data_IF_665950211115
#
_entry.id   IF_665950211115
#
_cell.length_a   1.000
_cell.length_b   1.000
_cell.length_c   1.000
_cell.angle_alpha   90.00
_cell.angle_beta   90.00
_cell.angle_gamma   90.00
#
_symmetry.space_group_name_H-M   'P 1'
#
loop_
_entity.id
_entity.type
_entity.pdbx_description
1 polymer ?
#
# COMPACT_ATOMS: atom_id res chain seq x y z
N UNK A 1 74.62 -40.10 7.06
CA UNK A 1 73.94 -40.16 5.57
C UNK A 1 73.01 -38.99 5.96
N UNK A 2 73.36 -37.84 4.96
CA UNK A 2 73.48 -37.54 3.86
C UNK A 2 72.17 -37.25 2.92
N UNK A 3 71.85 -35.84 2.41
CA UNK A 3 71.46 -35.29 1.72
C UNK A 3 71.55 -35.58 0.29
N UNK A 4 70.13 -35.71 -0.78
CA UNK A 4 69.97 -35.62 -1.61
C UNK A 4 68.74 -34.67 -1.87
N UNK A 5 68.73 -33.42 -2.47
CA UNK A 5 68.97 -32.66 -4.01
C UNK A 5 67.34 -32.75 -4.59
N UNK A 6 66.55 -31.37 -4.97
CA UNK A 6 67.13 -30.49 -5.83
C UNK A 6 65.53 -30.77 -7.14
N UNK A 7 64.76 -29.84 -7.15
CA UNK A 7 64.77 -28.52 -8.14
C UNK A 7 64.41 -29.23 -9.38
N UNK A 8 63.54 -28.64 -10.11
CA UNK A 8 63.62 -27.70 -11.46
C UNK A 8 61.92 -27.28 -11.68
N UNK A 9 61.21 -26.22 -11.73
CA UNK A 9 61.70 -25.04 -12.09
C UNK A 9 61.24 -24.95 -13.88
N UNK A 10 60.23 -23.67 -13.70
CA UNK A 10 60.03 -22.93 -15.37
C UNK A 10 59.34 -23.45 -16.65
N UNK A 11 58.22 -22.81 -16.90
CA UNK A 11 57.79 -22.55 -18.15
C UNK A 11 57.53 -21.40 -19.00
N UNK A 12 57.50 -20.21 -18.01
CA UNK A 12 57.12 -18.41 -19.26
C UNK A 12 57.02 -19.05 -20.60
N UNK A 13 56.35 -18.93 -21.39
CA UNK A 13 56.75 -17.83 -23.16
C UNK A 13 55.60 -17.44 -23.53
N UNK A 14 56.42 -16.01 -23.76
CA UNK A 14 55.75 -14.84 -24.07
C UNK A 14 55.38 -14.91 -25.58
N UNK A 15 54.37 -14.27 -26.07
CA UNK A 15 54.50 -13.40 -27.42
C UNK A 15 54.90 -13.84 -28.87
N UNK A 16 53.55 -13.64 -29.59
CA UNK A 16 53.61 -13.34 -30.95
C UNK A 16 52.85 -13.95 -31.62
N UNK A 17 51.44 -12.78 -32.80
CA UNK A 17 51.86 -12.36 -33.39
C UNK A 17 51.08 -11.07 -33.72
N UNK A 18 51.40 -9.61 -34.00
CA UNK A 18 50.77 -8.60 -34.55
C UNK A 18 50.70 -8.22 -36.05
N UNK A 19 49.08 -8.07 -36.13
CA UNK A 19 48.80 -7.14 -37.20
C UNK A 19 48.37 -8.07 -38.46
N UNK A 20 46.87 -7.27 -39.04
CA UNK A 20 46.49 -6.77 -40.36
C UNK A 20 45.01 -5.85 -39.63
N UNK A 21 44.67 -5.25 -39.48
CA UNK A 21 44.83 -3.80 -40.59
C UNK A 21 43.12 -4.05 -41.63
N UNK A 22 41.95 -3.68 -41.07
CA UNK A 22 41.13 -3.06 -42.59
C UNK A 22 39.68 -3.68 -42.78
N UNK A 23 38.88 -2.58 -42.60
CA UNK A 23 37.71 -2.69 -43.67
C UNK A 23 36.52 -3.72 -43.28
N UNK A 24 35.13 -2.66 -42.83
CA UNK A 24 34.08 -2.68 -43.18
C UNK A 24 33.20 -3.67 -43.82
N UNK A 25 32.09 -4.36 -43.03
CA UNK A 25 30.68 -4.41 -43.21
C UNK A 25 30.19 -4.49 -42.01
N UNK A 26 28.32 -4.22 -42.87
CA UNK A 26 27.33 -4.10 -41.69
C UNK A 26 26.94 -5.42 -41.05
N UNK A 27 26.35 -5.28 -39.37
CA UNK A 27 25.70 -5.97 -39.22
C UNK A 27 24.90 -5.19 -38.14
N UNK A 28 23.59 -4.70 -38.24
CA UNK A 28 22.74 -4.28 -36.46
C UNK A 28 22.26 -5.58 -35.93
N UNK A 29 22.65 -6.63 -35.20
CA UNK A 29 22.48 -6.89 -33.93
C UNK A 29 21.33 -6.39 -33.49
N UNK A 30 20.03 -7.48 -33.38
CA UNK A 30 19.01 -7.09 -32.51
C UNK A 30 19.30 -6.76 -31.60
N UNK A 31 19.66 -6.19 -30.58
CA UNK A 31 19.43 -5.73 -29.58
C UNK A 31 18.28 -5.74 -28.86
N UNK A 32 18.44 -7.25 -28.57
CA UNK A 32 16.74 -7.41 -27.59
C UNK A 32 16.21 -6.79 -26.99
N UNK A 33 15.21 -5.83 -26.97
CA UNK A 33 14.57 -5.12 -26.06
C UNK A 33 14.34 -5.27 -24.67
N UNK A 34 15.10 -5.40 -23.81
CA UNK A 34 14.77 -5.61 -22.79
C UNK A 34 13.33 -4.06 -22.61
N UNK A 35 12.38 -5.27 -22.93
CA UNK A 35 11.27 -4.42 -22.86
C UNK A 35 10.87 -4.51 -21.10
N UNK A 36 10.91 -3.48 -20.47
CA UNK A 36 10.66 -3.34 -19.35
C UNK A 36 9.12 -3.37 -19.66
N UNK A 37 8.61 -4.72 -18.98
CA UNK A 37 7.12 -4.58 -18.50
C UNK A 37 7.07 -3.89 -17.88
N UNK A 38 6.57 -2.50 -18.43
CA UNK A 38 5.85 -1.29 -18.32
C UNK A 38 4.18 -1.38 -17.65
N UNK A 39 4.04 -3.09 -17.37
CA UNK A 39 2.60 -3.47 -16.79
C UNK A 39 1.82 -2.05 -16.00
N UNK A 40 0.83 -1.58 -16.78
CA UNK A 40 0.20 -0.44 -16.54
C UNK A 40 -0.04 -0.52 -15.24
N UNK A 41 0.39 0.14 -13.80
CA UNK A 41 -0.48 -0.11 -12.88
C UNK A 41 -1.96 -0.15 -12.62
N UNK A 42 -2.82 0.10 -13.45
CA UNK A 42 -4.16 0.46 -13.35
C UNK A 42 -4.45 -1.03 -14.35
N UNK A 43 -3.69 -0.99 -15.14
CA UNK A 43 -4.08 -2.50 -15.58
C UNK A 43 -4.07 -3.84 -14.65
N UNK A 44 -3.07 -3.55 -13.92
CA UNK A 44 -2.50 -4.82 -13.15
C UNK A 44 -3.82 -4.64 -11.77
N UNK A 45 -4.29 -3.65 -10.94
CA UNK A 45 -5.02 -3.59 -10.46
C UNK A 45 -6.93 -4.13 -10.45
N UNK A 46 -6.95 -3.71 -11.99
CA UNK A 46 -8.20 -4.15 -12.67
C UNK A 46 -8.27 -5.43 -12.39
N UNK A 47 -6.92 -6.43 -12.86
CA UNK A 47 -7.06 -7.60 -12.89
C UNK A 47 -7.04 -8.65 -11.32
N UNK A 48 -6.63 -7.64 -10.29
CA UNK A 48 -6.38 -7.36 -9.37
C UNK A 48 -7.78 -7.95 -8.29
N UNK A 49 -8.75 -7.09 -8.80
CA UNK A 49 -9.89 -7.00 -8.88
C UNK A 49 -10.71 -7.64 -9.47
N UNK A 50 -10.41 -8.57 -10.34
CA UNK A 50 -11.17 -9.07 -11.68
C UNK A 50 -12.25 -10.32 -10.82
N UNK A 51 -13.59 -10.01 -10.77
CA UNK A 51 -14.57 -10.72 -10.40
C UNK A 51 -15.72 -10.29 -8.93
N UNK A 52 -14.65 -8.67 -8.93
CA UNK A 52 -15.29 -8.16 -7.67
C UNK A 52 -16.50 -7.07 -8.88
N UNK A 53 -16.36 -6.80 -10.04
CA UNK A 53 -17.06 -5.91 -10.70
C UNK A 53 -18.10 -6.10 -10.65
N UNK A 54 -19.39 -4.87 -10.64
CA UNK A 54 -20.77 -5.25 -10.78
C UNK A 54 -21.14 -4.64 -11.90
N UNK A 55 -22.44 -5.48 -12.52
CA UNK A 55 -23.14 -4.96 -13.56
C UNK A 55 -23.50 -3.43 -13.64
N UNK A 56 -23.24 -2.89 -12.53
CA UNK A 56 -24.05 -1.66 -12.34
C UNK A 56 -22.45 -0.71 -12.45
N UNK A 57 -22.89 1.02 -13.06
CA UNK A 57 -22.51 1.86 -13.00
C UNK A 57 -21.55 2.31 -11.60
N UNK A 58 -20.66 2.06 -11.49
CA UNK A 58 -20.06 2.46 -9.94
C UNK A 58 -20.24 3.96 -9.23
N UNK A 59 -21.21 3.66 -8.68
CA UNK A 59 -21.70 5.24 -7.48
C UNK A 59 -20.44 6.02 -6.92
N UNK A 60 -21.26 7.39 -6.32
CA UNK A 60 -19.72 8.09 -5.77
C UNK A 60 -19.69 7.25 -4.52
N UNK A 61 -18.96 7.65 -3.61
CA UNK A 61 -18.15 7.07 -2.37
C UNK A 61 -19.16 7.70 -1.23
N UNK A 62 -19.86 6.47 -1.00
CA UNK A 62 -21.17 6.82 0.14
C UNK A 62 -20.38 7.23 1.79
N UNK A 63 -18.88 7.10 2.05
CA UNK A 63 -18.55 7.00 3.20
C UNK A 63 -17.72 8.35 3.30
N UNK A 64 -17.15 8.63 4.61
CA UNK A 64 -15.69 9.47 4.89
C UNK A 64 -15.01 8.96 5.74
N UNK A 65 -13.90 8.66 5.85
CA UNK A 65 -12.93 8.40 6.82
C UNK A 65 -13.08 9.84 7.68
N UNK A 66 -13.34 9.15 9.43
CA UNK A 66 -13.19 9.89 9.97
C UNK A 66 -12.31 10.26 11.20
N UNK A 67 -11.67 8.73 11.30
CA UNK A 67 -10.82 9.09 12.35
C UNK A 67 -9.52 7.51 11.99
N UNK A 68 -9.10 7.55 12.85
CA UNK A 68 -8.13 6.12 12.55
C UNK A 68 -6.52 6.04 13.49
N UNK A 69 -6.03 4.71 13.99
CA UNK A 69 -4.82 4.53 14.19
C UNK A 69 -4.17 3.26 13.66
N UNK A 70 -2.87 3.74 13.61
CA UNK A 70 -1.98 2.48 13.15
C UNK A 70 -1.01 1.99 13.89
N UNK A 71 -1.21 1.15 14.79
CA UNK A 71 0.64 0.21 15.42
C UNK A 71 1.06 -0.25 14.52
N UNK A 72 2.65 0.71 14.73
CA UNK A 72 3.32 0.60 13.77
C UNK A 72 5.11 0.07 14.42
N UNK A 73 5.29 -0.91 14.28
CA UNK A 73 6.41 -1.42 14.91
C UNK A 73 7.96 -0.72 13.78
N UNK A 74 8.38 -0.33 14.56
CA UNK A 74 10.38 0.15 13.87
C UNK A 74 11.23 -0.84 14.65
N UNK A 75 11.90 -0.38 13.72
CA UNK A 75 13.45 -0.34 14.62
C UNK A 75 14.04 0.03 16.29
N UNK A 76 13.08 0.96 16.12
CA UNK A 76 13.50 1.91 17.38
C UNK A 76 12.10 1.80 18.47
N UNK A 77 11.97 2.45 19.53
CA UNK A 77 11.09 1.89 21.03
C UNK A 77 10.09 2.98 20.67
N UNK A 78 10.98 4.57 20.26
CA UNK A 78 10.91 5.81 20.02
C UNK A 78 9.89 5.79 19.43
N UNK A 79 9.98 5.57 17.99
CA UNK A 79 9.49 5.43 16.89
C UNK A 79 7.93 4.34 16.65
N UNK A 80 8.17 3.33 17.45
CA UNK A 80 7.18 2.43 17.74
C UNK A 80 6.40 2.49 18.34
N UNK A 81 5.02 2.01 18.06
CA UNK A 81 3.72 2.30 19.10
C UNK A 81 2.20 2.95 18.02
N UNK A 82 1.69 3.78 18.55
CA UNK A 82 0.55 4.23 18.43
C UNK A 82 0.54 5.54 17.49
N UNK A 83 0.41 5.33 16.10
CA UNK A 83 0.05 6.91 15.16
C UNK A 83 -1.12 6.74 15.20
N UNK A 84 -1.55 8.21 15.00
CA UNK A 84 -2.77 8.83 15.22
C UNK A 84 -2.71 9.41 13.77
N UNK A 85 -4.31 9.07 12.64
CA UNK A 85 -4.66 9.50 11.85
C UNK A 85 -4.49 10.99 11.97
N UNK A 86 -3.82 11.49 11.06
CA UNK A 86 -3.63 13.15 10.90
C UNK A 86 -4.30 13.68 9.94
N UNK A 87 -4.37 12.88 8.67
CA UNK A 87 -4.95 13.31 7.58
C UNK A 87 -5.57 11.88 6.62
N UNK A 88 -6.47 11.90 6.11
CA UNK A 88 -7.08 11.08 4.64
C UNK A 88 -7.68 11.27 3.52
N UNK A 89 -7.26 11.21 2.35
CA UNK A 89 -8.01 11.06 1.14
C UNK A 89 -8.31 9.81 0.31
N UNK A 90 -9.39 10.25 -0.34
CA UNK A 90 -9.83 9.18 -1.36
C UNK A 90 -10.12 9.41 -2.49
N UNK A 91 -8.88 8.65 -3.16
CA UNK A 91 -9.15 9.25 -4.86
C UNK A 91 -9.42 8.11 -5.32
N UNK A 92 -10.16 8.70 -6.48
CA UNK A 92 -11.51 7.40 -7.39
C UNK A 92 -10.01 7.41 -8.64
N UNK A 93 -9.44 6.08 -8.72
CA UNK A 93 -9.09 5.62 -10.06
C UNK A 93 -9.84 5.44 -11.37
N UNK A 94 -10.21 4.34 -11.48
CA UNK A 94 -11.57 3.51 -12.78
C UNK A 94 -12.27 3.16 -11.88
N UNK A 95 -13.36 3.14 -12.80
CA UNK A 95 -14.79 2.07 -12.12
C UNK A 95 -14.92 2.36 -10.60
N UNK A 96 -14.58 1.16 -10.15
CA UNK A 96 -15.16 0.76 -8.41
C UNK A 96 -13.31 0.53 -7.96
N UNK A 97 -12.82 0.87 -8.28
CA UNK A 97 -11.46 1.14 -8.18
C UNK A 97 -10.95 2.40 -7.21
N UNK A 98 -10.43 2.39 -6.00
CA UNK A 98 -10.15 3.47 -5.50
C UNK A 98 -8.60 3.80 -4.89
N UNK A 99 -8.10 4.72 -4.54
CA UNK A 99 -6.76 4.94 -3.79
C UNK A 99 -7.12 5.71 -1.79
N UNK A 100 -7.27 4.99 -1.29
CA UNK A 100 -6.51 5.71 0.05
C UNK A 100 -5.14 5.77 0.60
N UNK A 101 -5.64 7.05 0.87
CA UNK A 101 -3.69 7.74 1.07
C UNK A 101 -3.84 7.84 2.68
N UNK A 102 -3.25 7.99 3.33
CA UNK A 102 -3.35 8.33 4.86
C UNK A 102 -1.49 9.25 5.37
N UNK A 103 -2.06 9.73 6.00
CA UNK A 103 -0.99 9.80 6.73
C UNK A 103 -1.28 9.98 8.59
N UNK A 104 -0.16 9.06 9.22
CA UNK A 104 -0.23 9.04 10.49
C UNK A 104 0.44 9.88 11.20
N UNK A 105 0.53 10.32 12.24
CA UNK A 105 1.44 10.90 13.62
C UNK A 105 1.32 10.37 14.35
N UNK A 106 3.10 10.44 15.46
CA UNK A 106 3.10 10.29 16.97
C UNK A 106 3.63 11.36 17.17
N UNK A 107 3.28 11.76 18.11
CA UNK A 107 4.11 12.77 18.98
C UNK A 107 5.64 12.10 19.64
N UNK A 108 6.48 12.71 19.51
CA UNK A 108 7.73 12.29 20.47
C UNK A 108 7.37 12.32 21.86
N UNK A 109 7.51 11.16 23.02
CA UNK A 109 7.44 11.71 24.53
C UNK A 109 8.91 12.46 24.53
N UNK A 110 8.89 13.31 25.25
CA UNK A 110 10.08 14.20 25.45
C UNK A 110 10.44 14.07 27.37
N UNK A 111 11.27 13.17 27.87
CA UNK A 111 11.44 13.18 29.51
C UNK A 111 11.33 14.34 29.86
N UNK A 112 11.97 15.68 29.27
CA UNK A 112 12.71 16.79 29.61
C UNK A 112 11.70 17.97 29.19
N UNK A 113 11.40 18.71 30.26
CA UNK A 113 10.71 20.10 29.83
C UNK A 113 11.42 20.53 29.22
N UNK A 114 11.28 20.87 28.12
CA UNK A 114 12.31 21.42 26.91
C UNK A 114 11.02 22.42 26.30
N UNK A 115 11.54 23.98 26.08
CA UNK A 115 10.82 24.62 25.15
C UNK A 115 10.74 24.36 24.35
N UNK A 116 11.64 23.35 23.59
CA UNK A 116 11.59 22.82 22.63
C UNK A 116 10.30 22.73 21.44
N UNK A 117 10.16 23.12 19.92
CA UNK A 117 8.62 22.44 19.62
C UNK A 117 8.57 20.99 19.41
N UNK A 118 7.42 20.49 19.96
CA UNK A 118 7.10 19.37 19.55
C UNK A 118 7.47 18.28 18.59
N UNK A 119 8.16 17.68 18.94
CA UNK A 119 8.61 16.85 17.81
C UNK A 119 7.33 15.63 17.25
N UNK A 120 6.84 15.12 16.02
CA UNK A 120 6.06 14.10 15.71
C UNK A 120 7.02 13.58 14.56
N UNK A 121 7.19 12.23 14.73
CA UNK A 121 7.25 11.05 13.73
C UNK A 121 6.09 11.05 12.67
N UNK A 122 6.18 11.12 11.52
CA UNK A 122 5.01 10.87 10.27
C UNK A 122 5.15 9.38 9.42
N UNK A 123 4.04 9.06 9.38
CA UNK A 123 4.39 8.01 8.31
C UNK A 123 3.21 8.12 7.44
N UNK A 124 3.41 7.80 6.01
CA UNK A 124 2.03 8.30 5.15
C UNK A 124 2.03 6.53 4.55
N UNK A 125 0.96 6.32 3.72
CA UNK A 125 0.77 4.58 3.45
C UNK A 125 -0.45 5.02 2.52
N UNK A 126 -0.38 4.29 1.31
CA UNK A 126 -1.34 4.44 0.19
C UNK A 126 -2.21 3.12 0.16
N UNK A 127 -3.16 2.55 0.21
CA UNK A 127 -3.77 1.60 -0.13
C UNK A 127 -4.80 1.60 -1.16
N UNK A 128 -4.93 0.25 -2.05
CA UNK A 128 -5.60 0.47 -3.24
C UNK A 128 -6.95 -0.51 -2.63
N UNK A 129 -8.35 0.10 -2.75
CA UNK A 129 -9.59 -0.78 -2.75
C UNK A 129 -10.54 -1.00 -3.26
N UNK A 130 -11.58 -1.64 -3.33
CA UNK A 130 -12.36 -1.98 -4.56
C UNK A 130 -14.19 -1.48 -3.74
N UNK A 131 -14.51 -1.03 -4.02
CA UNK A 131 -15.80 -0.75 -3.75
C UNK A 131 -17.04 -0.54 -4.52
N UNK A 132 -18.19 -1.03 -4.33
CA UNK A 132 -19.12 -0.58 -5.15
C UNK A 132 -20.50 -0.61 -3.86
N UNK A 133 -20.51 0.54 -3.75
CA UNK A 133 -21.80 0.81 -2.39
C UNK A 133 -22.73 -0.22 -2.07
N UNK A 134 -21.55 -1.38 -1.72
CA UNK A 134 -22.34 -2.86 -1.87
C UNK A 134 -22.28 -3.35 -0.15
N UNK A 135 -22.35 -4.71 0.24
CA UNK A 135 -22.08 -5.29 1.20
C UNK A 135 -20.36 -5.67 1.94
N UNK A 136 -19.62 -4.79 1.18
CA UNK A 136 -18.44 -5.20 1.42
C UNK A 136 -17.03 -3.88 0.77
N UNK A 137 -16.20 -3.65 1.57
CA UNK A 137 -14.81 -3.10 0.83
C UNK A 137 -13.67 -4.34 0.48
N UNK A 138 -12.77 -4.23 -0.21
CA UNK A 138 -11.78 -5.05 -0.72
C UNK A 138 -10.70 -4.07 -0.71
N UNK A 139 -9.44 -4.44 0.39
CA UNK A 139 -8.52 -3.52 0.34
C UNK A 139 -7.38 -4.09 0.25
N UNK A 140 -6.67 -4.22 -1.21
CA UNK A 140 -5.48 -5.02 -1.29
C UNK A 140 -4.24 -4.46 -0.65
N UNK A 141 -3.32 -5.50 0.14
CA UNK A 141 -2.69 -5.30 1.17
C UNK A 141 -1.68 -6.71 0.37
N UNK A 142 -0.12 -5.74 -0.48
CA UNK A 142 0.48 -6.59 -0.81
C UNK A 142 -0.18 -7.81 -1.55
N UNK A 143 0.38 -8.53 -1.42
CA UNK A 143 -0.21 -10.20 -2.50
C UNK A 143 -1.64 -10.33 -2.50
N UNK A 144 -2.34 -10.22 -1.28
CA UNK A 144 -3.40 -10.27 -0.79
C UNK A 144 -4.28 -9.33 -0.62
N UNK A 145 -5.46 -9.93 0.01
CA UNK A 145 -6.63 -9.16 0.23
C UNK A 145 -7.75 -8.93 1.62
N UNK A 146 -7.88 -7.59 1.71
CA UNK A 146 -8.59 -7.86 2.99
C UNK A 146 -9.60 -7.76 2.60
N UNK A 147 -11.20 -8.37 2.69
CA UNK A 147 -12.52 -8.15 2.59
C UNK A 147 -13.30 -7.87 4.42
N UNK A 148 -13.34 -6.57 4.32
CA UNK A 148 -14.34 -6.36 5.49
C UNK A 148 -15.65 -5.64 5.08
N UNK A 149 -17.06 -6.38 5.29
CA UNK A 149 -18.25 -6.51 5.40
C UNK A 149 -18.54 -5.27 5.55
N UNK A 150 -19.53 -4.47 4.90
CA UNK A 150 -20.53 -3.34 5.04
C UNK A 150 -21.94 -3.76 5.32
N UNK A 151 -22.34 -4.43 6.36
CA UNK A 151 -23.64 -5.14 6.85
C UNK A 151 -25.55 -4.18 6.67
N UNK A 152 -24.75 -2.79 7.49
CA UNK A 152 -25.54 -1.90 7.73
C UNK A 152 -24.61 -0.93 7.32
N UNK A 153 -25.39 0.97 6.97
CA UNK A 153 -25.41 1.81 6.52
C UNK A 153 -25.63 2.53 7.12
N UNK A 154 -26.96 2.73 7.68
CA UNK A 154 -28.36 3.61 8.30
C UNK A 154 -28.96 2.74 9.50
N UNK A 155 -29.38 3.81 10.25
CA UNK A 155 -30.88 2.67 11.39
C UNK A 155 -31.77 3.84 10.77
N UNK A 156 -33.02 3.06 10.21
CA UNK A 156 -34.32 4.14 10.35
C UNK A 156 -35.23 3.81 12.12
N UNK A 157 -34.95 4.89 12.61
CA UNK A 157 -36.30 4.68 14.10
C UNK A 157 -37.09 5.36 13.41
N UNK A 158 -38.17 4.32 14.18
CA UNK A 158 -39.93 5.15 14.02
C UNK A 158 -40.39 5.54 15.61
N UNK A 159 -40.35 6.69 15.58
CA UNK A 159 -41.21 6.95 17.27
C UNK A 159 -42.38 6.89 16.52
N UNK A 160 -43.29 6.63 17.13
CA UNK A 160 -44.60 6.28 17.20
C UNK A 160 -45.29 6.87 18.47
N UNK A 161 -45.96 8.21 18.26
CA UNK A 161 -46.53 9.02 19.27
C UNK A 161 -47.77 8.81 19.72
N UNK A 162 -48.34 8.46 18.44
CA UNK A 162 -50.21 7.94 18.22
C UNK A 162 -50.32 7.37 17.03
N UNK A 163 -51.71 7.11 17.69
CA UNK A 163 -52.17 6.21 15.96
C UNK A 163 -52.16 7.02 14.98
N UNK A 164 -52.31 8.08 14.98
CA UNK A 164 -52.08 9.18 13.65
C UNK A 164 -50.82 9.83 13.87
N UNK A 165 -49.54 9.94 14.43
CA UNK A 165 -48.53 10.69 14.58
C UNK A 165 -47.07 9.52 14.84
N UNK A 166 -46.32 9.66 13.80
CA UNK A 166 -45.02 9.04 13.65
C UNK A 166 -43.88 9.85 13.49
N UNK A 167 -43.00 9.63 14.21
CA UNK A 167 -41.41 10.74 13.46
C UNK A 167 -40.20 9.31 13.24
N UNK A 168 -40.01 9.72 11.91
CA UNK A 168 -38.83 8.64 11.77
C UNK A 168 -37.74 9.37 11.65
N UNK A 169 -36.62 9.41 12.29
CA UNK A 169 -35.09 9.38 12.12
C UNK A 169 -34.39 8.50 11.63
N UNK A 170 -33.60 8.77 10.64
CA UNK A 170 -32.83 8.11 10.05
C UNK A 170 -30.99 8.26 10.58
N UNK A 171 -30.27 7.57 11.18
CA UNK A 171 -29.21 7.61 11.93
C UNK A 171 -28.33 6.97 11.29
N UNK A 172 -26.88 7.73 10.21
CA UNK A 172 -25.98 6.93 9.55
C UNK A 172 -25.13 6.69 10.57
N UNK A 173 -24.72 5.07 10.26
CA UNK A 173 -23.98 4.32 11.08
C UNK A 173 -22.43 4.76 10.77
N UNK A 174 -21.55 4.63 11.97
CA UNK A 174 -19.73 4.61 12.04
C UNK A 174 -19.42 2.92 11.96
N UNK A 175 -18.63 2.73 11.00
CA UNK A 175 -17.87 0.96 11.20
C UNK A 175 -16.70 1.37 11.39
N UNK A 176 -16.34 0.65 11.91
CA UNK A 176 -14.13 0.53 12.33
C UNK A 176 -14.31 -0.54 11.23
N UNK A 177 -13.15 -0.35 10.48
CA UNK A 177 -12.38 -0.92 9.72
C UNK A 177 -11.05 -1.37 9.75
N UNK A 178 -10.73 -2.83 10.19
CA UNK A 178 -9.49 -3.31 10.75
C UNK A 178 -8.48 -4.19 10.15
N UNK A 179 -7.87 -3.95 9.54
CA UNK A 179 -6.35 -4.25 8.32
C UNK A 179 -5.04 -5.01 8.99
N UNK A 180 -4.41 -5.79 8.93
CA UNK A 180 -3.10 -6.09 8.93
C UNK A 180 -2.11 -5.89 7.60
N UNK A 181 -1.28 -5.30 7.79
CA UNK A 181 -0.25 -4.98 6.65
C UNK A 181 1.47 -5.23 7.20
N UNK A 182 1.57 -6.51 6.97
CA UNK A 182 2.88 -7.05 7.40
C UNK A 182 2.83 -6.76 9.10
N UNK A 183 3.43 -5.87 9.99
CA UNK A 183 3.67 -5.87 11.01
C UNK A 183 2.72 -4.59 11.57
N UNK A 184 2.32 -3.92 10.73
CA UNK A 184 1.29 -2.94 11.10
C UNK A 184 -0.22 -3.04 11.76
N UNK A 185 -0.73 -3.26 12.53
CA UNK A 185 -1.92 -2.90 12.10
C UNK A 185 -2.85 -1.93 12.22
N UNK A 186 -3.36 -1.49 11.35
CA UNK A 186 -4.46 -0.25 11.00
C UNK A 186 -5.89 -0.64 11.51
N UNK A 187 -6.52 0.31 12.01
CA UNK A 187 -7.85 0.48 12.51
C UNK A 187 -8.21 1.90 12.13
N UNK A 188 -9.43 1.70 11.16
CA UNK A 188 -9.96 2.87 10.37
C UNK A 188 -11.34 3.42 11.04
N UNK A 189 -11.42 4.37 11.49
CA UNK A 189 -13.67 4.72 11.70
C UNK A 189 -13.75 5.50 10.25
N UNK A 190 -14.71 5.16 9.60
CA UNK A 190 -15.56 5.43 8.50
C UNK A 190 -16.93 5.87 8.80
N UNK A 191 -17.17 6.91 8.65
CA UNK A 191 -18.90 7.29 8.16
C UNK A 191 -19.79 7.45 6.99
N UNK A 192 -20.97 6.78 7.23
CA UNK A 192 -21.71 6.95 5.75
C UNK A 192 -22.29 7.84 5.71
N UNK A 193 -22.20 8.49 4.34
CA UNK A 193 -22.89 9.96 3.81
C UNK A 193 -24.59 9.65 3.50
#
# INVERSE_FOLDING_TARGET
MSVRKTMIVAGTSLAAVLIFLGALLAAPGPALGAAAATSDPIASLQQFFKGQESKGSAPAIDFEVVGGFADIATGSTESSGRYFLAASHITRLTGDIYRLDMAFSKKMEQDIMDFSPAYYFTENRSYYFWYNNGDRIVIKIGSSQATIPVTRKEITRVDIQSMDTYSVDRQKLFKDLTFTDGNTAISLQIRFK
#
